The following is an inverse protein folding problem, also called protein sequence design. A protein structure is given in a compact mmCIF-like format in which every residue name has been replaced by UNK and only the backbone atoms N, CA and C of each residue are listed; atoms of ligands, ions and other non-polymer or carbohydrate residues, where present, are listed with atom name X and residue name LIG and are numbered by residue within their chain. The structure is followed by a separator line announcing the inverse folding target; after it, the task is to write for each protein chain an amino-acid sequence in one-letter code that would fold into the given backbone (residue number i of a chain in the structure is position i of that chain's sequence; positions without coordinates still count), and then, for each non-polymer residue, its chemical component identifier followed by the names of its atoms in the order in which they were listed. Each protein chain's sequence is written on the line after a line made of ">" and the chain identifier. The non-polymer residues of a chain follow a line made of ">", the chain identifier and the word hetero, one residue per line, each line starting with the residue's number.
data_IF_051437306943
#
_entry.id   IF_051437306943
#
_cell.length_a   1.000
_cell.length_b   1.000
_cell.length_c   1.000
_cell.angle_alpha   90.00
_cell.angle_beta   90.00
_cell.angle_gamma   90.00
#
_symmetry.space_group_name_H-M   'P 1'
#
loop_
_entity.id
_entity.type
_entity.pdbx_description
1 polymer ?
#
# COMPACT_ATOMS: atom_id res chain seq x y z
N UNK A 1 31.66 -6.53 17.84
CA UNK A 1 30.93 -7.33 16.67
C UNK A 1 29.99 -8.24 16.99
N UNK A 2 28.96 -8.22 16.39
CA UNK A 2 27.47 -9.40 16.06
C UNK A 2 28.36 -10.14 15.73
N UNK A 3 28.18 -11.42 16.97
CA UNK A 3 28.69 -12.87 16.43
C UNK A 3 27.10 -13.73 15.92
N UNK A 4 27.04 -13.61 14.32
CA UNK A 4 26.30 -13.72 13.45
C UNK A 4 25.99 -15.30 13.19
N UNK A 5 26.92 -16.20 13.67
CA UNK A 5 26.85 -17.68 13.88
C UNK A 5 26.07 -17.88 14.87
N UNK A 6 26.35 -17.21 15.89
CA UNK A 6 25.70 -17.70 17.05
C UNK A 6 24.55 -17.14 17.04
N UNK A 7 23.78 -16.33 16.30
CA UNK A 7 22.37 -15.07 16.22
C UNK A 7 21.84 -16.32 15.23
N UNK A 8 22.55 -16.75 14.12
CA UNK A 8 21.57 -17.96 13.30
C UNK A 8 21.35 -18.88 13.50
N UNK A 9 22.19 -19.59 14.88
CA UNK A 9 22.08 -20.73 15.33
C UNK A 9 20.37 -20.63 16.33
N UNK A 10 20.94 -19.13 17.09
CA UNK A 10 19.24 -18.85 17.88
C UNK A 10 18.38 -18.75 16.78
N UNK A 11 18.34 -18.51 15.73
CA UNK A 11 16.93 -17.89 14.89
C UNK A 11 16.51 -19.53 14.39
N UNK A 12 17.43 -20.69 13.75
CA UNK A 12 17.12 -21.43 13.09
C UNK A 12 16.44 -22.25 14.45
N UNK A 13 17.09 -22.35 15.51
CA UNK A 13 16.33 -23.48 16.78
C UNK A 13 15.20 -22.47 17.01
N UNK A 14 15.18 -21.28 16.96
CA UNK A 14 13.31 -20.42 17.16
C UNK A 14 12.88 -21.06 16.52
N UNK A 15 12.83 -20.67 14.62
CA UNK A 15 11.86 -21.20 13.89
C UNK A 15 11.23 -22.83 13.90
N UNK A 16 12.60 -23.84 14.13
CA UNK A 16 12.52 -24.91 14.66
C UNK A 16 10.90 -25.30 15.35
N UNK A 17 11.26 -24.40 16.67
CA UNK A 17 10.43 -24.52 17.91
C UNK A 17 8.94 -23.66 17.41
N UNK A 18 8.85 -22.65 16.69
CA UNK A 18 7.81 -22.20 15.91
C UNK A 18 7.06 -23.43 15.09
N UNK A 19 7.47 -23.25 14.34
CA UNK A 19 6.98 -24.77 13.28
C UNK A 19 6.33 -25.80 14.09
N UNK A 20 6.79 -26.20 14.96
CA UNK A 20 6.23 -27.69 15.96
C UNK A 20 5.60 -27.43 16.48
N UNK A 21 5.61 -26.33 17.39
CA UNK A 21 4.30 -25.60 18.94
C UNK A 21 3.53 -24.48 18.14
N UNK A 22 4.02 -23.65 17.30
CA UNK A 22 2.96 -22.91 16.75
C UNK A 22 2.24 -23.42 15.64
N UNK A 23 2.70 -23.92 14.29
CA UNK A 23 1.84 -23.73 13.34
C UNK A 23 1.17 -25.14 13.24
N UNK A 24 2.45 -26.31 14.26
CA UNK A 24 1.32 -27.82 14.04
C UNK A 24 1.21 -28.08 15.44
N UNK A 25 0.66 -27.00 16.03
CA UNK A 25 -0.37 -27.39 17.51
C UNK A 25 -1.19 -26.29 17.59
N UNK A 26 -0.44 -25.02 17.80
CA UNK A 26 -1.08 -24.28 18.48
C UNK A 26 -2.41 -23.65 17.57
N UNK A 27 -1.73 -23.37 16.20
CA UNK A 27 -2.73 -22.86 15.62
C UNK A 27 -3.54 -23.49 14.98
N UNK A 28 -3.78 -24.78 14.73
CA UNK A 28 -4.98 -25.84 14.84
C UNK A 28 -5.33 -26.48 15.95
N UNK A 29 -5.49 -25.97 17.21
CA UNK A 29 -5.56 -26.53 18.62
C UNK A 29 -6.52 -24.51 18.31
N UNK A 30 -6.36 -23.53 18.04
CA UNK A 30 -7.36 -22.19 17.90
C UNK A 30 -8.34 -22.45 17.41
N UNK A 31 -7.75 -22.82 15.52
CA UNK A 31 -8.58 -23.44 14.86
C UNK A 31 -9.94 -24.18 15.32
N UNK A 32 -9.90 -24.98 15.91
CA UNK A 32 -10.70 -26.41 16.61
C UNK A 32 -11.40 -25.93 17.48
N UNK A 33 -10.85 -24.54 18.56
CA UNK A 33 -11.78 -24.38 19.55
C UNK A 33 -12.14 -23.09 19.57
N UNK A 34 -11.76 -22.35 18.33
CA UNK A 34 -12.31 -21.02 18.47
C UNK A 34 -12.70 -20.52 17.00
N UNK A 35 -12.24 -21.39 16.38
CA UNK A 35 -13.18 -21.28 14.95
C UNK A 35 -12.26 -20.10 14.49
N UNK A 36 -10.96 -19.14 14.46
CA UNK A 36 -10.11 -18.10 14.10
C UNK A 36 -10.35 -18.18 12.86
N UNK A 37 -9.89 -19.45 11.80
CA UNK A 37 -10.05 -19.67 10.71
C UNK A 37 -11.74 -18.43 9.94
N UNK A 38 -12.19 -19.33 10.25
CA UNK A 38 -13.69 -19.20 10.37
C UNK A 38 -14.06 -17.80 10.46
N UNK A 39 -13.46 -17.16 11.79
CA UNK A 39 -13.92 -15.60 11.76
C UNK A 39 -13.47 -14.93 11.11
N UNK A 40 -11.86 -14.82 10.39
CA UNK A 40 -11.42 -14.31 9.56
C UNK A 40 -11.57 -14.48 8.31
N UNK A 41 -12.20 -15.30 7.77
CA UNK A 41 -12.92 -15.62 6.67
C UNK A 41 -13.84 -14.99 6.55
N UNK A 42 -14.92 -15.12 7.46
CA UNK A 42 -15.99 -14.26 7.40
C UNK A 42 -15.90 -12.90 7.47
N UNK A 43 -15.29 -12.24 8.28
CA UNK A 43 -15.11 -10.95 7.91
C UNK A 43 -14.01 -10.65 7.10
N UNK A 44 -13.44 -11.16 6.19
CA UNK A 44 -12.85 -11.27 4.42
C UNK A 44 -13.97 -10.92 3.90
N UNK A 45 -14.60 -12.04 3.94
CA UNK A 45 -16.11 -11.98 3.02
C UNK A 45 -17.13 -10.70 3.14
N UNK A 46 -17.36 -10.79 4.50
CA UNK A 46 -18.33 -9.77 4.83
C UNK A 46 -18.31 -8.14 4.57
N UNK A 47 -17.08 -7.88 4.18
CA UNK A 47 -15.66 -6.64 4.30
C UNK A 47 -15.58 -6.44 3.02
N UNK A 48 -14.42 -7.44 2.73
CA UNK A 48 -14.01 -7.76 1.65
C UNK A 48 -14.14 -8.38 0.33
N UNK A 49 -15.31 -9.37 0.33
CA UNK A 49 -15.29 -10.28 -0.55
C UNK A 49 -15.00 -9.96 -2.06
N UNK A 50 -15.35 -8.80 -2.68
CA UNK A 50 -14.54 -8.59 -4.08
C UNK A 50 -13.12 -8.98 -4.34
N UNK A 51 -12.35 -8.68 -3.37
CA UNK A 51 -10.84 -9.15 -3.22
C UNK A 51 -10.33 -10.35 -3.54
N UNK A 52 -11.35 -11.31 -2.31
CA UNK A 52 -11.65 -12.91 -2.55
C UNK A 52 -11.12 -13.69 -3.76
N UNK A 53 -11.55 -12.95 -4.70
CA UNK A 53 -12.11 -13.60 -6.04
C UNK A 53 -10.00 -12.92 -6.89
N UNK A 54 -9.56 -12.27 -6.42
CA UNK A 54 -8.37 -11.74 -6.36
C UNK A 54 -7.20 -12.78 -6.47
N UNK A 55 -7.24 -13.49 -5.16
CA UNK A 55 -6.09 -13.83 -4.54
C UNK A 55 -5.88 -15.59 -4.55
N UNK A 56 -5.18 -15.93 -4.90
CA UNK A 56 -4.76 -17.58 -4.96
C UNK A 56 -5.01 -18.11 -3.50
N UNK A 57 -5.81 -19.23 -3.63
CA UNK A 57 -6.28 -19.93 -2.32
C UNK A 57 -5.18 -19.87 -1.19
N UNK A 58 -4.00 -20.57 -1.95
CA UNK A 58 -2.55 -20.36 -1.05
C UNK A 58 -2.35 -19.12 -0.22
N UNK A 59 -2.74 -17.86 -1.17
CA UNK A 59 -1.95 -16.89 -0.33
C UNK A 59 -3.52 -16.38 0.70
N UNK A 60 -4.51 -17.07 0.72
CA UNK A 60 -5.49 -16.60 1.26
C UNK A 60 -5.01 -17.59 2.66
N UNK A 61 -4.85 -18.72 2.83
CA UNK A 61 -5.06 -19.73 3.07
C UNK A 61 -3.29 -19.46 4.52
N UNK A 62 -2.22 -18.67 4.15
CA UNK A 62 -1.27 -17.71 4.50
C UNK A 62 -0.98 -16.84 5.37
N UNK A 63 -2.29 -15.83 5.03
CA UNK A 63 -2.96 -14.65 5.64
C UNK A 63 -3.33 -15.51 6.72
N UNK A 64 -4.58 -16.37 6.68
CA UNK A 64 -5.26 -17.16 8.17
C UNK A 64 -4.18 -17.24 8.94
N UNK A 65 -3.14 -18.12 8.88
CA UNK A 65 -1.99 -18.55 9.84
C UNK A 65 -1.13 -17.65 10.32
N UNK A 66 -1.18 -16.87 9.36
CA UNK A 66 -0.53 -15.35 9.88
C UNK A 66 -1.52 -14.35 11.01
N UNK A 67 -2.80 -14.25 10.75
CA UNK A 67 -3.59 -13.63 11.40
C UNK A 67 -4.04 -14.60 13.23
N UNK A 68 -3.99 -15.88 12.80
CA UNK A 68 -4.25 -17.06 13.91
C UNK A 68 -2.86 -16.72 14.59
N UNK A 69 -1.71 -17.07 14.40
CA UNK A 69 -0.41 -16.26 14.80
C UNK A 69 -0.45 -15.28 15.56
N UNK A 70 -0.99 -14.11 15.00
CA UNK A 70 -1.11 -13.12 15.71
C UNK A 70 -1.82 -12.98 16.92
N UNK A 71 -3.33 -13.27 16.64
CA UNK A 71 -4.58 -13.09 17.60
C UNK A 71 -4.02 -13.79 18.72
N UNK A 72 -3.20 -15.19 18.89
CA UNK A 72 -2.50 -15.80 20.09
C UNK A 72 -1.53 -14.97 20.61
N UNK A 73 -0.32 -14.71 20.00
CA UNK A 73 0.76 -13.62 20.58
C UNK A 73 0.29 -12.22 20.04
N UNK A 74 -0.03 -11.51 19.74
CA UNK A 74 -0.32 -10.08 19.82
C UNK A 74 -0.92 -9.32 21.09
N UNK A 75 -1.57 -8.50 20.69
CA UNK A 75 -2.11 -7.55 21.28
C UNK A 75 -2.86 -8.16 22.51
N UNK A 76 -3.97 -8.96 22.29
CA UNK A 76 -4.48 -9.62 23.47
C UNK A 76 -4.44 -11.31 23.99
N UNK A 77 -2.70 -11.62 23.28
CA UNK A 77 -2.02 -12.70 24.12
C UNK A 77 -3.29 -13.85 23.83
N UNK A 78 -4.14 -14.47 23.23
CA UNK A 78 -5.32 -15.41 23.32
C UNK A 78 -4.43 -17.21 23.81
N UNK A 79 -3.18 -16.95 23.81
CA UNK A 79 -2.49 -18.23 23.34
C UNK A 79 -2.92 -18.50 25.47
N UNK A 80 -3.09 -17.47 26.14
CA UNK A 80 -3.42 -18.07 27.32
C UNK A 80 -4.14 -19.14 27.62
N UNK A 81 -5.38 -18.81 26.98
CA UNK A 81 -6.51 -19.30 26.77
C UNK A 81 -5.85 -21.29 26.91
N UNK A 82 -5.02 -21.57 26.03
CA UNK A 82 -4.39 -22.62 25.94
C UNK A 82 -3.28 -23.49 26.66
N UNK A 83 -2.49 -22.66 27.26
CA UNK A 83 -1.37 -23.33 28.11
C UNK A 83 -1.77 -24.30 28.97
N UNK A 84 -3.01 -24.61 29.26
CA UNK A 84 -3.23 -25.85 30.34
C UNK A 84 -3.93 -26.92 29.94
N UNK A 85 -3.64 -26.71 28.44
CA UNK A 85 -4.77 -27.93 27.45
C UNK A 85 -3.71 -29.06 27.67
N UNK A 86 -4.33 -30.22 27.91
CA UNK A 86 -3.50 -31.38 27.90
C UNK A 86 -2.34 -31.51 26.99
N UNK A 87 -2.82 -31.07 25.87
CA UNK A 87 -1.53 -31.14 24.82
C UNK A 87 -0.21 -30.34 24.28
N UNK A 88 -0.09 -29.23 25.52
CA UNK A 88 0.93 -28.38 25.99
C UNK A 88 1.40 -28.70 27.28
N UNK A 89 0.25 -29.06 28.38
CA UNK A 89 0.71 -29.53 29.92
C UNK A 89 1.63 -30.17 29.75
N UNK A 90 1.58 -31.46 29.14
CA UNK A 90 2.63 -32.82 28.30
C UNK A 90 3.72 -32.11 28.05
N UNK A 91 4.24 -30.90 27.61
CA UNK A 91 5.32 -30.45 26.51
C UNK A 91 6.72 -30.40 27.63
N UNK A 92 7.70 -30.39 27.26
CA UNK A 92 9.17 -30.55 28.16
C UNK A 92 9.06 -28.65 28.48
N UNK A 93 9.75 -28.91 29.68
CA UNK A 93 10.39 -27.74 30.33
C UNK A 93 10.49 -26.76 29.05
N UNK A 94 11.77 -27.11 28.25
CA UNK A 94 11.99 -26.37 27.10
C UNK A 94 11.18 -25.52 26.18
N UNK A 95 10.24 -26.49 25.66
CA UNK A 95 8.81 -26.26 24.82
C UNK A 95 8.41 -25.11 25.63
N UNK A 96 7.62 -25.08 26.84
CA UNK A 96 6.95 -24.53 28.01
C UNK A 96 7.80 -23.16 27.52
N UNK A 97 8.74 -23.36 28.28
CA UNK A 97 9.92 -21.97 28.76
C UNK A 97 9.67 -20.84 27.02
N UNK A 98 9.74 -21.73 25.91
CA UNK A 98 9.76 -21.09 24.71
C UNK A 98 8.14 -20.39 24.28
N UNK A 99 7.14 -21.30 24.71
CA UNK A 99 5.75 -20.46 24.71
C UNK A 99 5.68 -19.20 25.62
N UNK A 100 6.03 -20.01 26.75
CA UNK A 100 5.98 -19.14 27.99
C UNK A 100 6.99 -17.52 27.84
N UNK A 101 8.45 -17.69 26.73
CA UNK A 101 8.59 -16.54 26.87
C UNK A 101 8.43 -15.23 25.43
N UNK A 102 7.81 -15.90 24.42
CA UNK A 102 6.59 -15.48 23.50
C UNK A 102 5.19 -14.50 24.52
N UNK A 103 5.20 -14.93 25.45
CA UNK A 103 4.41 -14.09 25.99
C UNK A 103 4.32 -12.83 26.88
N UNK A 104 6.08 -12.30 27.06
CA UNK A 104 6.61 -11.95 27.44
C UNK A 104 6.87 -10.39 26.36
N UNK A 105 7.04 -10.77 24.96
CA UNK A 105 7.60 -10.38 24.06
C UNK A 105 6.26 -10.27 23.10
N UNK A 106 5.38 -9.05 22.63
CA UNK A 106 4.49 -8.97 21.87
C UNK A 106 4.37 -9.25 20.58
N UNK A 107 3.89 -10.18 19.91
CA UNK A 107 4.02 -10.29 18.06
C UNK A 107 2.52 -9.56 17.61
N UNK A 108 4.09 -8.43 16.58
CA UNK A 108 3.19 -7.03 16.12
C UNK A 108 3.35 -6.86 14.78
N UNK A 109 2.35 -6.28 14.16
CA UNK A 109 2.75 -6.01 12.50
C UNK A 109 3.70 -4.94 12.59
N UNK A 110 4.48 -4.88 11.48
CA UNK A 110 5.05 -3.24 11.26
C UNK A 110 5.28 -3.00 9.67
N UNK A 111 5.02 -1.96 9.24
CA UNK A 111 5.53 -1.65 8.28
C UNK A 111 7.20 -1.23 8.08
N UNK A 112 7.60 -1.62 7.59
CA UNK A 112 9.27 -1.41 7.98
C UNK A 112 10.04 -0.92 6.34
N UNK A 113 11.46 -0.69 6.72
CA UNK A 113 12.13 -0.52 5.45
C UNK A 113 13.62 -1.17 6.10
N UNK A 114 14.22 -1.29 4.92
CA UNK A 114 15.65 -1.98 5.02
C UNK A 114 16.42 -0.43 4.86
N UNK A 115 17.29 -0.58 6.38
CA UNK A 115 18.75 0.35 6.39
C UNK A 115 19.79 0.04 6.40
N UNK A 116 19.58 -1.02 6.36
CA UNK A 116 21.27 -1.20 6.52
C UNK A 116 21.26 -2.77 5.87
N UNK A 117 21.83 -3.77 5.08
CA UNK A 117 21.79 -5.29 4.63
C UNK A 117 23.46 -5.55 5.49
N UNK A 118 23.25 -6.40 6.40
CA UNK A 118 24.49 -6.83 7.36
C UNK A 118 24.89 -8.62 6.84
N UNK A 119 23.96 -8.34 5.33
CA UNK A 119 24.48 -9.85 5.18
C UNK A 119 24.17 -11.40 5.93
N UNK A 120 23.82 -12.37 5.11
CA UNK A 120 23.60 -13.64 5.72
C UNK A 120 22.15 -13.22 6.35
N UNK A 121 21.60 -12.97 5.91
CA UNK A 121 20.04 -12.60 6.29
C UNK A 121 19.61 -11.70 7.70
N UNK A 122 20.69 -11.14 7.91
CA UNK A 122 20.47 -9.67 8.43
C UNK A 122 20.27 -8.25 8.27
N UNK A 123 19.47 -7.72 8.88
CA UNK A 123 19.30 -6.20 8.49
C UNK A 123 19.10 -5.34 9.72
N UNK A 124 19.38 -4.31 9.55
CA UNK A 124 19.01 -3.48 10.73
C UNK A 124 17.50 -2.90 9.99
N UNK A 125 16.38 -3.04 10.19
CA UNK A 125 15.17 -2.42 10.04
C UNK A 125 14.66 -0.81 10.85
N UNK A 126 14.51 -0.11 9.91
CA UNK A 126 12.97 1.09 10.99
C UNK A 126 11.69 0.84 10.60
N UNK A 127 10.97 0.71 11.54
CA UNK A 127 9.73 0.85 11.62
C UNK A 127 9.14 2.33 11.00
N UNK A 128 8.18 2.30 9.60
CA UNK A 128 8.57 3.78 9.07
C UNK A 128 7.49 4.65 10.04
N UNK A 129 6.59 3.89 10.60
CA UNK A 129 5.28 4.37 11.46
C UNK A 129 6.06 4.84 13.26
N UNK A 130 6.84 4.15 13.78
CA UNK A 130 7.08 4.59 14.91
C UNK A 130 8.86 5.08 15.15
N UNK A 131 9.67 4.94 14.05
CA UNK A 131 10.92 5.09 13.90
C UNK A 131 11.84 4.54 14.49
N UNK A 132 11.26 3.39 15.26
CA UNK A 132 12.39 3.04 16.04
C UNK A 132 12.96 1.54 14.50
N UNK A 133 14.15 1.35 15.27
CA UNK A 133 14.91 0.50 14.37
C UNK A 133 15.46 -0.98 15.24
N UNK A 134 15.64 -1.85 14.47
CA UNK A 134 15.84 -3.36 15.11
C UNK A 134 16.56 -3.98 13.99
N UNK A 135 17.45 -5.14 15.16
CA UNK A 135 18.21 -6.32 14.32
C UNK A 135 16.98 -7.22 13.86
N UNK A 136 17.13 -7.72 12.75
CA UNK A 136 15.99 -8.89 11.79
C UNK A 136 17.13 -9.51 11.20
N UNK A 137 16.44 -11.04 11.52
CA UNK A 137 17.01 -11.89 10.90
C UNK A 137 15.59 -12.38 10.08
N UNK A 138 16.01 -12.24 8.70
CA UNK A 138 14.78 -12.91 7.80
C UNK A 138 15.55 -13.63 6.12
N UNK A 139 15.57 -14.89 6.35
CA UNK A 139 15.55 -15.29 4.61
C UNK A 139 14.69 -14.90 3.83
N UNK A 140 13.67 -14.62 4.09
CA UNK A 140 12.54 -14.11 3.25
C UNK A 140 12.63 -12.44 2.77
N UNK A 141 12.87 -11.82 3.72
CA UNK A 141 13.76 -10.49 3.03
C UNK A 141 14.69 -10.42 2.21
N UNK A 142 15.73 -10.95 2.81
CA UNK A 142 16.94 -11.33 1.86
C UNK A 142 16.68 -11.96 0.60
N UNK A 143 15.97 -12.85 0.43
CA UNK A 143 15.06 -12.73 -1.33
C UNK A 143 15.04 -11.61 -1.56
N UNK A 144 13.83 -11.28 -1.14
CA UNK A 144 13.21 -9.98 -1.54
C UNK A 144 14.17 -8.62 -1.87
N UNK A 145 14.81 -8.46 -1.05
CA UNK A 145 15.84 -7.26 -1.49
C UNK A 145 16.94 -8.26 -2.54
N UNK A 146 17.16 -9.64 -3.10
CA UNK A 146 18.25 -9.97 -4.18
C UNK A 146 16.78 -9.78 -5.12
N UNK A 147 15.87 -9.82 -5.05
CA UNK A 147 14.77 -9.43 -6.69
C UNK A 147 14.85 -8.75 -7.13
N UNK A 148 15.02 -7.40 -6.21
CA UNK A 148 14.44 -5.88 -6.67
C UNK A 148 14.70 -5.53 -5.44
N UNK A 149 14.09 -3.57 -5.41
CA UNK A 149 14.58 -2.58 -4.86
C UNK A 149 12.51 -2.79 -4.45
N UNK A 150 12.39 -2.72 -2.90
CA UNK A 150 11.02 -2.42 -2.27
C UNK A 150 11.11 -1.24 -1.32
N UNK A 151 9.98 -0.38 -1.51
CA UNK A 151 10.21 0.56 -0.49
C UNK A 151 9.41 0.09 0.88
N UNK A 152 8.79 -0.84 0.98
CA UNK A 152 8.05 -1.21 2.44
C UNK A 152 8.30 -2.41 2.47
N UNK A 153 8.04 -3.19 3.86
CA UNK A 153 7.47 -4.13 4.38
C UNK A 153 6.81 -4.40 5.07
N UNK A 154 5.52 -4.98 4.91
CA UNK A 154 4.84 -4.88 5.82
C UNK A 154 4.56 -6.84 6.51
N UNK A 155 5.18 -6.72 7.54
CA UNK A 155 6.02 -8.20 8.52
C UNK A 155 4.98 -8.04 9.77
N UNK A 156 4.59 -9.52 10.01
CA UNK A 156 4.35 -9.64 11.47
C UNK A 156 6.03 -10.31 11.81
N UNK A 157 5.93 -9.25 13.07
CA UNK A 157 7.57 -9.41 14.25
C UNK A 157 7.20 -10.36 15.18
N UNK A 158 8.43 -10.96 16.04
CA UNK A 158 8.76 -11.79 16.50
C UNK A 158 9.50 -11.69 17.30
N UNK A 159 9.70 -11.83 18.53
CA UNK A 159 11.42 -11.29 19.11
C UNK A 159 11.90 -12.70 19.99
N UNK A 160 13.16 -12.88 19.57
CA UNK A 160 13.69 -14.20 20.14
C UNK A 160 14.64 -14.14 21.36
N UNK A 161 15.06 -12.85 21.98
CA UNK A 161 15.28 -12.34 23.24
C UNK A 161 16.88 -12.22 22.64
N UNK A 162 17.34 -12.03 21.24
CA UNK A 162 18.04 -11.80 20.27
C UNK A 162 18.12 -10.95 19.42
N UNK A 163 17.09 -10.99 18.58
CA UNK A 163 16.86 -10.60 17.81
C UNK A 163 15.52 -10.69 17.37
N UNK A 164 15.20 -9.63 15.87
CA UNK A 164 13.64 -9.90 15.40
C UNK A 164 12.99 -11.43 14.56
N UNK A 165 12.43 -11.92 14.52
CA UNK A 165 12.33 -12.52 12.99
C UNK A 165 10.81 -12.24 12.30
N UNK A 166 10.59 -12.77 11.02
CA UNK A 166 9.25 -12.51 10.54
C UNK A 166 8.59 -13.95 10.73
N UNK A 167 7.42 -13.68 10.61
CA UNK A 167 5.86 -14.68 10.70
C UNK A 167 5.30 -14.81 9.79
N UNK A 168 5.35 -16.06 8.98
CA UNK A 168 3.91 -16.16 8.25
C UNK A 168 4.59 -15.17 6.45
N UNK A 169 3.25 -14.65 5.94
CA UNK A 169 3.56 -14.08 4.30
C UNK A 169 4.62 -12.83 4.88
N UNK A 170 5.30 -12.50 3.79
CA UNK A 170 6.29 -11.02 4.01
C UNK A 170 5.77 -10.33 2.34
N UNK A 171 5.09 -9.13 2.98
CA UNK A 171 4.38 -8.68 2.02
C UNK A 171 5.60 -7.15 1.39
N UNK A 172 5.85 -7.25 0.50
CA UNK A 172 7.12 -6.04 -0.05
C UNK A 172 6.13 -5.32 -0.76
N UNK A 173 6.36 -4.22 -0.99
CA UNK A 173 5.88 -2.82 -1.50
C UNK A 173 6.93 -2.10 -2.25
N UNK A 174 6.45 -2.03 -3.69
CA UNK A 174 7.61 -1.53 -4.49
C UNK A 174 7.22 0.46 -4.64
N UNK A 175 5.85 0.46 -4.47
CA UNK A 175 5.63 1.85 -4.55
C UNK A 175 5.02 2.65 -2.79
N UNK A 176 4.47 1.81 -2.06
CA UNK A 176 4.21 2.31 -1.12
C UNK A 176 5.02 2.96 -0.33
N UNK A 177 4.42 4.14 0.18
CA UNK A 177 5.16 5.10 0.99
C UNK A 177 4.07 5.38 2.21
N UNK A 178 4.73 6.06 3.20
CA UNK A 178 4.91 5.90 4.88
C UNK A 178 3.26 7.40 4.52
N UNK A 179 3.06 7.92 4.12
CA UNK A 179 2.31 9.24 3.03
C UNK A 179 0.84 8.16 3.23
N UNK A 180 0.99 7.08 2.23
CA UNK A 180 -0.19 6.48 1.85
C UNK A 180 -1.04 5.42 2.89
N UNK A 181 0.26 5.18 3.94
CA UNK A 181 -0.64 4.11 5.01
C UNK A 181 -1.38 5.34 6.23
N UNK A 182 -1.23 6.40 6.42
CA UNK A 182 -1.66 7.65 6.93
C UNK A 182 -3.17 8.04 6.16
N UNK A 183 -2.81 7.71 4.74
CA UNK A 183 -3.86 8.24 4.09
C UNK A 183 -5.18 6.96 3.64
N UNK A 184 -4.38 5.61 3.74
CA UNK A 184 -5.59 4.79 4.03
C UNK A 184 -5.85 4.40 5.07
N UNK A 185 -5.47 4.40 6.29
CA UNK A 185 -5.92 4.93 7.46
C UNK A 185 -7.16 5.58 7.86
N UNK A 186 -6.99 7.18 7.30
CA UNK A 186 -8.11 7.93 7.25
C UNK A 186 -9.00 7.52 6.65
N UNK A 187 -8.98 6.77 5.70
CA UNK A 187 -9.98 6.19 4.94
C UNK A 187 -10.37 5.34 5.70
N UNK A 188 -10.26 4.43 6.53
CA UNK A 188 -10.93 3.84 7.49
C UNK A 188 -11.86 4.25 8.60
N UNK A 189 -10.88 5.20 9.28
CA UNK A 189 -11.34 6.20 10.12
C UNK A 189 -10.79 7.60 10.09
N UNK A 190 -11.76 8.47 9.99
CA UNK A 190 -11.60 10.34 9.77
C UNK A 190 -11.05 10.50 11.01
N UNK A 191 -10.86 10.18 11.94
CA UNK A 191 -10.19 10.38 13.38
C UNK A 191 -8.11 10.37 13.32
N UNK A 192 -8.21 9.31 12.64
CA UNK A 192 -7.08 8.86 12.23
C UNK A 192 -5.90 10.22 11.52
N UNK A 193 -5.61 11.01 12.17
CA UNK A 193 -4.43 11.92 11.25
C UNK A 193 -2.67 12.08 11.73
N UNK A 194 -2.44 10.90 13.00
CA UNK A 194 -1.11 10.73 13.06
C UNK A 194 -0.09 9.07 12.70
N UNK A 195 0.61 9.44 12.59
CA UNK A 195 1.46 7.88 12.44
C UNK A 195 0.99 6.80 14.15
N UNK A 196 1.05 7.40 14.73
CA UNK A 196 0.93 6.53 15.89
C UNK A 196 -0.47 5.83 15.77
N UNK A 197 -1.25 6.89 15.70
CA UNK A 197 -2.58 6.23 15.54
C UNK A 197 -2.70 5.13 14.55
N UNK A 198 -2.24 5.55 13.02
CA UNK A 198 -1.98 4.54 12.34
C UNK A 198 -0.99 2.88 12.38
N UNK A 199 -0.15 3.16 13.76
CA UNK A 199 0.30 2.45 14.25
C UNK A 199 -0.63 1.33 15.45
N UNK A 200 -0.99 2.14 15.74
CA UNK A 200 -2.02 1.25 17.28
C UNK A 200 -3.51 0.69 15.88
N UNK A 201 -3.94 1.23 15.10
CA UNK A 201 -4.59 0.62 14.35
C UNK A 201 -4.45 -0.74 13.65
N UNK A 202 -3.37 -0.83 12.64
CA UNK A 202 -2.79 -2.11 12.41
C UNK A 202 -2.57 -3.16 13.84
N UNK A 203 -2.07 -2.53 15.11
CA UNK A 203 -2.30 -3.76 15.74
C UNK A 203 -3.60 -4.01 16.72
N UNK A 204 -4.78 -3.20 16.45
CA UNK A 204 -6.50 -3.51 16.53
C UNK A 204 -6.93 -4.68 15.66
N UNK A 205 -6.52 -4.12 14.43
CA UNK A 205 -7.21 -4.36 13.28
C UNK A 205 -5.97 -4.61 11.77
N UNK A 206 -5.17 -5.76 11.83
CA UNK A 206 -4.08 -5.73 10.86
C UNK A 206 -4.85 -6.10 9.56
N UNK A 207 -6.31 -6.46 9.58
CA UNK A 207 -6.82 -6.87 8.16
C UNK A 207 -6.76 -6.16 6.90
N UNK A 208 -7.27 -4.83 7.08
CA UNK A 208 -7.46 -3.74 6.03
C UNK A 208 -6.12 -4.00 5.67
N UNK A 209 -4.81 -3.96 5.67
CA UNK A 209 -3.24 -3.19 6.08
C UNK A 209 -2.97 -4.80 5.23
N UNK A 210 -3.07 -6.03 5.61
CA UNK A 210 -2.53 -7.12 4.88
C UNK A 210 -3.37 -7.23 3.24
N UNK A 211 -4.63 -6.72 3.37
CA UNK A 211 -5.34 -6.71 1.93
C UNK A 211 -4.14 -5.06 0.81
N UNK A 212 -3.55 -4.03 1.41
CA UNK A 212 -2.86 -3.32 0.90
C UNK A 212 -1.96 -4.67 0.15
N UNK A 213 -1.81 -5.36 -0.03
CA UNK A 213 -0.91 -6.42 -0.72
C UNK A 213 -0.98 -6.65 -2.08
N UNK A 214 -2.30 -6.09 -2.68
CA UNK A 214 -3.53 -5.99 -4.22
C UNK A 214 -2.31 -4.52 -4.47
N UNK A 215 -1.75 -3.86 -3.77
CA UNK A 215 -1.11 -2.63 -4.28
C UNK A 215 0.39 -3.05 -4.67
N UNK A 216 1.29 -4.40 -3.94
CA UNK A 216 2.45 -4.67 -4.23
C UNK A 216 3.16 -4.54 -5.01
N UNK A 217 2.85 -4.56 -5.90
CA UNK A 217 4.04 -4.67 -7.03
C UNK A 217 3.53 -3.00 -8.10
N UNK A 218 2.54 -2.24 -7.57
CA UNK A 218 2.75 -1.09 -8.19
C UNK A 218 4.31 0.04 -8.07
N UNK A 219 5.01 0.38 -9.01
CA UNK A 219 5.99 1.06 -8.59
C UNK A 219 5.77 2.65 -8.44
N UNK A 220 6.65 3.31 -7.52
CA UNK A 220 6.80 4.52 -7.35
C UNK A 220 6.97 5.19 -9.08
N UNK A 221 5.90 6.22 -9.45
CA UNK A 221 5.62 6.93 -10.35
C UNK A 221 6.87 7.77 -10.39
N UNK A 222 7.47 8.51 -11.40
CA UNK A 222 8.08 9.63 -11.65
C UNK A 222 8.34 10.59 -12.86
N UNK A 223 7.22 11.74 -12.91
CA UNK A 223 7.68 12.35 -14.24
C UNK A 223 9.13 12.95 -14.21
N UNK A 224 10.24 12.52 -14.82
CA UNK A 224 11.69 13.04 -14.64
C UNK A 224 12.18 13.06 -13.38
N UNK A 225 11.87 14.33 -12.30
CA UNK A 225 12.67 14.17 -10.77
C UNK A 225 11.07 14.37 -10.00
N UNK A 226 9.99 14.55 -10.43
CA UNK A 226 8.79 14.23 -9.67
C UNK A 226 8.26 13.44 -9.67
N UNK A 227 7.85 12.89 -8.38
CA UNK A 227 7.31 11.68 -8.30
C UNK A 227 5.82 12.20 -8.03
N UNK A 228 4.81 11.43 -8.39
CA UNK A 228 3.42 11.33 -8.56
C UNK A 228 3.10 10.94 -7.33
N UNK A 229 2.42 12.18 -6.96
CA UNK A 229 1.77 11.98 -5.56
C UNK A 229 0.24 12.91 -5.54
N UNK A 230 -0.50 12.64 -5.63
CA UNK A 230 -1.67 13.49 -5.35
C UNK A 230 -2.11 14.03 -4.21
N UNK A 231 -2.06 15.28 -4.10
CA UNK A 231 -2.67 15.98 -3.24
C UNK A 231 -3.75 16.35 -3.19
N UNK A 232 -4.19 16.40 -1.97
CA UNK A 232 -5.98 17.31 -1.86
C UNK A 232 -6.12 17.95 -0.69
N UNK A 233 -6.84 19.11 -0.87
CA UNK A 233 -7.27 19.27 0.36
C UNK A 233 -8.53 20.40 -0.01
N UNK A 234 -9.43 20.41 1.31
CA UNK A 234 -10.80 20.97 1.26
C UNK A 234 -10.93 22.00 1.99
N UNK A 235 -11.36 23.55 1.47
CA UNK A 235 -11.31 24.81 2.33
C UNK A 235 -12.82 25.44 1.93
N UNK A 236 -13.19 25.76 3.88
CA UNK A 236 -14.22 26.73 3.56
C UNK A 236 -14.23 27.88 3.13
N UNK A 237 -14.97 28.33 2.17
CA UNK A 237 -14.83 29.88 1.78
C UNK A 237 -16.20 30.04 1.47
N UNK A 238 -16.90 31.35 2.15
CA UNK A 238 -17.77 32.11 1.52
C UNK A 238 -17.72 32.40 0.40
N UNK A 239 -16.85 33.39 0.22
CA UNK A 239 -16.86 33.88 -1.19
C UNK A 239 -15.43 33.91 -1.99
N UNK A 240 -15.57 33.46 -3.43
CA UNK A 240 -13.89 34.39 -3.37
C UNK A 240 -14.27 35.55 -5.04
N UNK A 241 -13.13 36.13 -4.68
CA UNK A 241 -13.16 37.32 -5.79
C UNK A 241 -12.35 36.68 -6.99
N UNK A 242 -12.93 36.08 -7.99
CA UNK A 242 -12.41 35.46 -9.40
C UNK A 242 -11.70 36.26 -10.39
N UNK A 243 -12.34 37.47 -10.04
CA UNK A 243 -11.22 38.63 -10.73
C UNK A 243 -9.61 38.44 -10.76
N UNK A 244 -9.48 38.77 -9.09
CA UNK A 244 -8.21 38.59 -9.22
C UNK A 244 -7.26 37.69 -9.25
N UNK A 245 -7.47 36.53 -9.07
CA UNK A 245 -7.23 35.05 -9.53
C UNK A 245 -7.03 34.96 -11.26
N UNK A 246 -7.71 35.18 -12.34
CA UNK A 246 -7.88 35.46 -13.76
C UNK A 246 -6.09 35.72 -14.23
N UNK A 247 -4.99 36.49 -13.66
CA UNK A 247 -4.05 36.76 -13.63
C UNK A 247 -2.99 35.46 -13.94
N UNK A 248 -3.29 34.55 -12.50
CA UNK A 248 -2.74 33.20 -12.47
C UNK A 248 -3.56 32.09 -12.77
N UNK A 249 -4.61 32.02 -12.70
CA UNK A 249 -5.42 30.67 -13.30
C UNK A 249 -6.14 30.97 -14.95
N UNK A 250 -6.64 30.10 -14.99
CA UNK A 250 -7.32 30.21 -16.55
C UNK A 250 -8.87 29.64 -15.92
N UNK A 251 -9.66 30.57 -15.76
CA UNK A 251 -10.97 30.08 -14.91
C UNK A 251 -12.31 29.50 -15.68
N UNK A 252 -12.78 28.13 -15.86
CA UNK A 252 -13.73 27.46 -16.50
C UNK A 252 -14.79 27.39 -15.77
N UNK A 253 -15.96 27.25 -16.13
CA UNK A 253 -17.93 27.64 -15.37
C UNK A 253 -18.20 26.57 -15.88
N UNK A 254 -19.15 25.70 -15.19
CA UNK A 254 -19.57 24.56 -15.60
C UNK A 254 -20.98 24.46 -14.54
N UNK A 255 -22.55 24.29 -14.49
CA UNK A 255 -23.38 24.42 -13.70
C UNK A 255 -23.34 25.45 -12.25
N UNK A 256 -22.42 25.89 -12.56
CA UNK A 256 -22.50 27.08 -10.93
C UNK A 256 -20.83 26.49 -10.34
N UNK A 257 -19.82 25.85 -10.42
CA UNK A 257 -19.06 25.28 -10.56
C UNK A 257 -17.48 25.89 -11.30
N UNK A 258 -16.69 26.58 -10.22
CA UNK A 258 -16.05 26.87 -11.29
C UNK A 258 -13.95 25.94 -11.13
N UNK A 259 -13.64 25.82 -12.30
CA UNK A 259 -12.10 25.26 -12.27
C UNK A 259 -11.52 26.22 -12.60
N UNK A 260 -10.35 26.04 -11.70
CA UNK A 260 -9.26 27.16 -11.79
C UNK A 260 -8.02 26.34 -12.37
N UNK A 261 -7.84 26.69 -13.35
CA UNK A 261 -6.36 25.51 -14.07
C UNK A 261 -5.18 26.63 -13.60
N UNK A 262 -4.23 26.45 -12.99
CA UNK A 262 -3.05 27.10 -12.32
C UNK A 262 -2.19 27.34 -14.22
N UNK A 263 -1.83 28.39 -14.47
CA UNK A 263 -1.40 28.77 -15.64
C UNK A 263 0.25 28.23 -15.77
N UNK A 264 0.37 27.29 -16.99
CA UNK A 264 1.44 26.50 -17.07
C UNK A 264 1.81 25.38 -15.86
N UNK A 265 0.93 25.11 -15.59
CA UNK A 265 1.05 23.93 -14.36
C UNK A 265 -0.21 23.20 -14.25
N UNK A 266 -1.32 23.29 -14.66
CA UNK A 266 -2.40 22.87 -14.76
C UNK A 266 -2.08 21.43 -15.50
N UNK A 267 -1.11 21.00 -16.31
CA UNK A 267 -1.32 20.34 -17.09
C UNK A 267 -0.38 18.88 -16.90
N UNK A 268 0.21 18.59 -17.52
CA UNK A 268 0.67 17.19 -17.03
C UNK A 268 2.21 17.65 -17.15
N UNK A 269 3.09 17.36 -16.01
CA UNK A 269 2.98 16.34 -15.10
C UNK A 269 2.04 16.98 -13.84
N UNK A 270 1.54 17.95 -13.85
CA UNK A 270 2.19 18.49 -12.19
C UNK A 270 -0.09 18.56 -11.86
N UNK A 271 -0.68 18.76 -13.02
CA UNK A 271 -2.21 18.97 -13.23
C UNK A 271 -2.67 20.07 -11.56
N UNK A 272 -1.70 20.84 -11.81
CA UNK A 272 -2.24 22.09 -10.24
C UNK A 272 -3.40 22.84 -10.88
N UNK A 273 -4.67 22.60 -10.32
CA UNK A 273 -6.32 23.11 -10.41
C UNK A 273 -7.10 23.13 -9.11
N UNK A 274 -8.00 24.02 -9.26
CA UNK A 274 -8.72 24.35 -8.22
C UNK A 274 -10.04 23.94 -8.12
N UNK A 275 -10.85 23.86 -7.78
CA UNK A 275 -12.47 23.67 -8.01
C UNK A 275 -13.34 24.36 -6.61
N UNK A 276 -13.89 25.86 -7.43
CA UNK A 276 -14.80 26.60 -6.36
C UNK A 276 -16.21 26.33 -6.47
N UNK A 277 -16.80 25.51 -5.24
CA UNK A 277 -18.41 25.92 -5.44
C UNK A 277 -19.09 26.49 -4.63
N UNK A 278 -19.15 27.51 -4.90
CA UNK A 278 -20.10 28.76 -3.80
C UNK A 278 -20.93 28.19 -3.53
N UNK A 279 -22.19 27.65 -4.06
CA UNK A 279 -23.73 26.56 -3.39
C UNK A 279 -23.28 26.34 -2.36
N UNK A 280 -22.04 25.43 -2.04
CA UNK A 280 -21.41 24.61 -1.08
C UNK A 280 -20.56 25.08 -0.59
N UNK A 281 -20.04 26.05 -0.67
CA UNK A 281 -19.21 26.89 0.17
C UNK A 281 -17.75 26.54 -0.12
N UNK A 282 -17.50 25.46 -0.74
CA UNK A 282 -16.09 24.76 -0.70
C UNK A 282 -15.43 25.07 -2.34
N UNK A 283 -13.83 25.25 -1.32
CA UNK A 283 -13.24 25.09 -2.33
C UNK A 283 -11.41 23.84 -2.08
N UNK A 284 -12.01 23.07 -3.40
CA UNK A 284 -11.00 22.55 -3.16
C UNK A 284 -9.85 22.44 -4.18
N UNK A 285 -8.62 22.26 -3.46
CA UNK A 285 -7.37 22.24 -4.10
C UNK A 285 -6.99 20.83 -4.68
N UNK A 286 -5.91 21.20 -5.54
CA UNK A 286 -5.57 19.64 -6.02
C UNK A 286 -4.22 19.73 -6.85
N UNK A 287 -3.13 18.69 -6.30
CA UNK A 287 -2.15 18.62 -7.61
C UNK A 287 -1.65 17.00 -7.55
N UNK A 288 -0.71 16.53 -8.68
CA UNK A 288 -0.61 15.52 -9.14
C UNK A 288 1.26 15.20 -8.61
N UNK A 289 1.68 16.17 -8.38
CA UNK A 289 3.38 16.16 -7.60
C UNK A 289 3.32 16.84 -6.81
N UNK A 290 4.33 16.83 -5.92
CA UNK A 290 4.99 17.60 -4.62
C UNK A 290 4.72 18.86 -5.35
N UNK A 291 6.09 19.10 -6.08
CA UNK A 291 6.46 20.60 -6.89
C UNK A 291 4.86 21.24 -7.31
N UNK A 292 4.17 20.47 -8.18
CA UNK A 292 2.88 21.16 -8.40
C UNK A 292 2.05 21.89 -7.04
N UNK A 293 1.98 21.31 -6.13
CA UNK A 293 1.54 21.18 -5.00
C UNK A 293 1.57 22.06 -4.60
N UNK A 294 3.42 22.44 -3.85
CA UNK A 294 3.70 23.54 -3.62
C UNK A 294 3.61 24.95 -4.03
N UNK A 295 3.69 25.01 -5.85
CA UNK A 295 3.46 25.75 -6.40
C UNK A 295 1.93 26.35 -6.59
N UNK A 296 0.77 25.63 -6.28
CA UNK A 296 -0.52 25.82 -6.56
C UNK A 296 -0.51 26.46 -4.57
N UNK A 297 0.03 26.12 -3.41
CA UNK A 297 0.24 26.72 -2.31
C UNK A 297 0.27 28.09 -2.54
N UNK A 298 1.50 28.42 -2.71
CA UNK A 298 2.02 29.68 -2.65
C UNK A 298 1.43 30.60 -3.71
N UNK A 299 0.68 30.20 -4.64
CA UNK A 299 0.02 31.21 -5.54
C UNK A 299 -1.12 31.45 -4.79
N UNK A 300 -2.04 30.86 -4.46
CA UNK A 300 -2.93 30.69 -3.48
C UNK A 300 -2.78 31.54 -2.27
N UNK A 301 -1.70 31.22 -1.40
CA UNK A 301 -1.64 31.85 -0.54
C UNK A 301 -1.23 33.82 -0.38
N UNK A 302 -0.03 33.99 -1.92
CA UNK A 302 0.11 35.49 -2.30
C UNK A 302 -1.47 36.00 -2.47
N UNK A 303 -2.08 35.20 -3.03
CA UNK A 303 -3.40 35.70 -3.44
C UNK A 303 -4.44 35.99 -2.37
N UNK A 304 -4.00 35.61 -1.15
CA UNK A 304 -4.39 36.57 0.53
C UNK A 304 -5.24 34.63 0.97
N UNK A 305 -5.41 33.69 0.35
CA UNK A 305 -6.11 32.44 1.11
C UNK A 305 -5.00 31.77 2.21
N UNK A 306 -4.83 31.10 3.55
CA UNK A 306 -3.97 30.30 4.11
C UNK A 306 -4.39 28.88 3.94
N UNK A 307 -3.50 28.37 3.21
CA UNK A 307 -3.54 26.97 2.95
C UNK A 307 -2.38 26.20 3.32
N UNK A 308 -1.90 24.98 3.68
CA UNK A 308 -0.41 24.54 4.20
C UNK A 308 -0.46 23.54 3.14
N UNK A 309 1.12 23.44 3.66
CA UNK A 309 1.95 22.82 2.33
C UNK A 309 1.62 21.14 2.99
N UNK A 310 0.92 20.68 3.80
CA UNK A 310 0.95 19.61 4.01
C UNK A 310 -0.97 19.13 3.75
N UNK A 311 -1.01 18.73 2.57
CA UNK A 311 -2.42 18.61 2.21
C UNK A 311 -3.66 17.68 3.01
N UNK A 312 -4.48 17.62 3.51
CA UNK A 312 -5.47 17.17 4.04
C UNK A 312 -5.56 15.32 3.42
N UNK A 313 -5.47 15.42 1.92
CA UNK A 313 -4.96 13.71 1.55
C UNK A 313 -4.29 13.90 0.88
N UNK A 314 -3.33 12.95 1.30
CA UNK A 314 -1.94 12.58 0.17
C UNK A 314 -1.81 11.08 -0.18
N UNK A 315 -1.54 10.41 -0.99
CA UNK A 315 -1.53 9.43 -1.70
C UNK A 315 -0.10 9.11 -3.06
N UNK A 316 0.45 8.04 -2.86
CA UNK A 316 0.96 7.84 -4.54
C UNK A 316 0.12 7.21 -5.13
N UNK A 317 0.63 6.97 -6.53
CA UNK A 317 -0.52 5.93 -7.37
C UNK A 317 -0.57 4.33 -6.63
N UNK A 318 0.69 4.57 -6.35
CA UNK A 318 0.41 2.25 -5.63
C UNK A 318 -0.86 2.98 -3.99
N UNK A 319 -0.50 3.74 -3.48
CA UNK A 319 -1.86 4.08 -2.10
C UNK A 319 -3.19 4.67 -2.51
N UNK A 320 -2.98 5.61 -3.68
CA UNK A 320 -4.63 5.50 -4.08
C UNK A 320 -5.10 4.13 -4.79
N UNK A 321 -4.49 3.61 -5.85
CA UNK A 321 -4.77 2.14 -6.48
C UNK A 321 -5.59 1.50 -4.97
N UNK A 322 -4.27 1.07 -4.22
CA UNK A 322 -4.76 0.13 -2.90
C UNK A 322 -5.92 0.51 -2.25
N UNK A 323 -5.82 1.86 -1.88
CA UNK A 323 -7.07 2.05 -1.36
C UNK A 323 -8.04 2.04 -1.83
N UNK A 324 -8.57 2.44 -3.28
CA UNK A 324 -9.62 2.37 -3.79
C UNK A 324 -10.23 0.61 -4.37
N UNK A 325 -9.02 -0.25 -4.29
CA UNK A 325 -9.45 -1.93 -4.63
C UNK A 325 -9.90 -2.47 -3.26
N UNK A 326 -9.03 -1.54 -2.41
CA UNK A 326 -9.23 -2.62 -0.68
C UNK A 326 -11.19 -1.73 -0.39
N UNK A 327 -10.79 -0.78 0.03
CA UNK A 327 -12.14 0.08 0.43
C UNK A 327 -13.04 0.39 -0.58
N UNK A 328 -13.19 0.35 -1.34
CA UNK A 328 -14.24 0.75 -2.73
C UNK A 328 -14.20 2.59 -2.69
N UNK A 329 -13.15 2.84 -2.05
CA UNK A 329 -13.72 4.41 -2.49
C UNK A 329 -12.81 5.30 -3.44
N UNK A 330 -13.43 6.22 -4.10
CA UNK A 330 -12.65 6.85 -4.64
C UNK A 330 -11.47 7.28 -4.32
N UNK A 331 -10.27 7.44 -4.92
CA UNK A 331 -8.57 7.75 -4.71
C UNK A 331 -8.68 9.40 -4.62
N UNK A 332 -7.92 9.78 -4.11
CA UNK A 332 -7.61 11.22 -3.92
C UNK A 332 -7.75 12.28 -5.11
N UNK A 333 -9.05 12.53 -4.98
CA UNK A 333 -9.80 12.93 -6.10
C UNK A 333 -10.90 14.25 -6.05
N UNK A 334 -10.95 15.05 -6.93
CA UNK A 334 -12.06 16.40 -6.20
C UNK A 334 -13.58 15.31 -6.80
N UNK A 335 -14.33 15.68 -5.89
CA UNK A 335 -15.86 15.41 -6.15
C UNK A 335 -16.51 16.41 -7.65
N UNK A 336 -15.66 17.10 -8.01
CA UNK A 336 -15.96 17.75 -9.33
C UNK A 336 -15.47 17.99 -9.94
N UNK A 337 -14.33 17.37 -10.41
CA UNK A 337 -13.33 16.81 -11.38
C UNK A 337 -14.17 16.32 -12.51
N UNK A 338 -14.86 15.31 -12.63
CA UNK A 338 -16.00 14.68 -13.51
C UNK A 338 -16.38 15.80 -14.47
N UNK A 339 -16.95 16.52 -13.85
CA UNK A 339 -18.04 18.42 -14.65
C UNK A 339 -17.06 18.32 -15.55
N UNK A 340 -15.72 18.47 -15.59
CA UNK A 340 -15.04 19.30 -16.55
C UNK A 340 -13.94 18.09 -17.38
N UNK A 341 -14.50 17.22 -17.27
CA UNK A 341 -13.56 15.78 -18.16
C UNK A 341 -14.78 15.96 -19.63
N UNK A 342 -13.89 16.33 -20.68
CA UNK A 342 -14.64 16.15 -22.16
C UNK A 342 -14.98 14.83 -22.35
N UNK A 343 -16.58 14.77 -22.39
CA UNK A 343 -17.11 13.92 -23.03
C UNK A 343 -16.11 12.94 -24.15
N UNK A 344 -15.91 11.53 -24.26
CA UNK A 344 -15.05 11.35 -24.87
C UNK A 344 -16.29 10.81 -26.13
N UNK A 345 -15.83 10.40 -27.63
CA UNK A 345 -16.94 9.53 -28.25
C UNK A 345 -16.95 8.28 -28.01
N UNK A 346 -17.63 7.58 -27.89
CA UNK A 346 -18.03 5.86 -27.81
C UNK A 346 -16.80 5.24 -29.15
N UNK A 347 -16.82 5.85 -29.81
CA UNK A 347 -15.61 5.47 -30.85
C UNK A 347 -13.78 5.55 -30.27
N UNK A 348 -13.70 6.42 -29.56
CA UNK A 348 -12.64 7.05 -28.83
C UNK A 348 -12.54 5.99 -27.76
N UNK A 349 -13.49 6.18 -26.73
CA UNK A 349 -13.42 5.04 -25.68
C UNK A 349 -13.41 3.25 -26.26
N UNK A 350 -14.17 3.23 -27.53
CA UNK A 350 -13.80 1.56 -27.45
C UNK A 350 -12.29 1.81 -28.30
N UNK A 351 -11.94 2.81 -28.89
CA UNK A 351 -10.24 2.81 -29.33
C UNK A 351 -9.12 2.96 -28.25
N UNK A 352 -9.65 3.50 -26.41
CA UNK A 352 -9.05 2.77 -25.61
C UNK A 352 -8.91 2.01 -24.60
N UNK A 353 -10.33 1.18 -24.37
CA UNK A 353 -10.32 0.01 -24.56
C UNK A 353 -9.47 -1.31 -24.93
N UNK A 354 -9.46 -1.16 -26.42
CA UNK A 354 -8.74 -2.16 -27.10
C UNK A 354 -6.87 -1.78 -26.99
N UNK A 355 -6.52 -0.89 -26.62
CA UNK A 355 -5.57 -0.20 -26.51
C UNK A 355 -4.97 -1.01 -25.07
N UNK A 356 -6.16 -0.78 -24.35
CA UNK A 356 -6.03 -1.28 -23.17
C UNK A 356 -5.82 -2.58 -22.85
N UNK A 357 -6.59 -3.48 -23.11
CA UNK A 357 -6.58 -5.16 -23.64
C UNK A 357 -5.63 -5.35 -24.13
N UNK A 358 -4.78 -4.42 -25.38
CA UNK A 358 -3.62 -5.38 -25.85
C UNK A 358 -2.56 -4.80 -24.99
N UNK A 359 -2.31 -4.01 -24.26
CA UNK A 359 -1.61 -3.94 -23.09
C UNK A 359 -1.56 -4.81 -21.88
N UNK A 360 -2.88 -4.91 -21.28
CA UNK A 360 -2.63 -6.14 -20.37
C UNK A 360 -2.30 -7.15 -21.22
N UNK A 361 -2.29 -7.50 -22.26
CA UNK A 361 -1.65 -8.89 -23.06
C UNK A 361 -0.41 -9.03 -22.94
N UNK A 362 0.27 -7.69 -23.53
CA UNK A 362 2.02 -7.62 -24.02
C UNK A 362 2.39 -7.55 -22.39
N UNK A 363 1.99 -6.84 -20.97
CA UNK A 363 3.04 -7.07 -20.10
C UNK A 363 3.44 -7.60 -19.24
N UNK A 364 2.77 -8.83 -19.30
CA UNK A 364 3.51 -10.12 -19.09
C UNK A 364 4.34 -10.28 -19.58
N UNK A 365 4.40 -10.42 -20.63
CA UNK A 365 5.61 -10.98 -21.37
C UNK A 365 7.23 -9.63 -21.69
N UNK A 366 6.57 -8.59 -21.37
CA UNK A 366 7.79 -7.79 -20.97
C UNK A 366 8.31 -7.56 -19.58
N UNK A 367 7.38 -7.82 -18.46
CA UNK A 367 7.76 -8.33 -17.23
C UNK A 367 8.80 -9.65 -17.19
N UNK A 368 8.44 -10.61 -18.07
CA UNK A 368 9.20 -11.71 -17.76
C UNK A 368 10.02 -11.98 -19.01
N UNK A 369 10.60 -10.86 -19.29
CA UNK A 369 11.41 -11.04 -20.78
C UNK A 369 10.85 -12.22 -21.78
N UNK A 370 9.94 -12.99 -21.62
CA UNK A 370 9.50 -13.80 -22.81
C UNK A 370 9.22 -13.55 -24.24
N UNK A 371 9.58 -14.21 -25.32
CA UNK A 371 9.29 -13.90 -26.47
C UNK A 371 7.67 -13.91 -26.69
N UNK A 372 7.51 -13.33 -27.40
CA UNK A 372 5.64 -12.70 -27.83
C UNK A 372 5.44 -12.54 -29.30
N UNK A 373 4.30 -12.79 -30.01
CA UNK A 373 3.77 -12.71 -31.42
C UNK A 373 3.10 -11.58 -31.53
N UNK A 374 3.38 -10.57 -32.16
CA UNK A 374 3.07 -8.89 -31.85
C UNK A 374 1.47 -9.02 -32.64
N UNK A 375 1.30 -9.78 -33.87
CA UNK A 375 0.31 -10.44 -34.50
C UNK A 375 -1.12 -10.85 -34.02
N UNK A 376 -0.16 -11.82 -33.16
CA UNK A 376 -1.30 -12.72 -32.22
C UNK A 376 -1.91 -11.87 -30.64
N UNK A 377 -0.97 -10.84 -30.76
CA UNK A 377 -1.75 -9.94 -29.52
C UNK A 377 -2.50 -8.88 -30.05
N UNK A 378 -2.05 -8.48 -30.88
CA UNK A 378 -3.09 -7.26 -31.61
C UNK A 378 -4.63 -7.80 -32.21
N UNK A 379 -4.52 -9.09 -32.57
CA UNK A 379 -5.72 -9.75 -33.07
C UNK A 379 -6.43 -10.24 -31.78
N UNK A 380 -6.08 -10.63 -30.69
CA UNK A 380 -6.91 -10.78 -29.45
C UNK A 380 -7.36 -9.54 -28.77
N UNK A 381 -6.73 -8.74 -29.07
CA UNK A 381 -7.43 -7.13 -28.40
C UNK A 381 -7.93 -6.74 -29.58
N UNK A 382 -8.19 -6.86 -30.37
CA UNK A 382 -8.99 -6.32 -31.52
C UNK A 382 -8.26 -5.02 -32.12
N UNK A 383 -7.03 -5.64 -31.74
CA UNK A 383 -6.38 -3.57 -32.42
C UNK A 383 -5.34 -3.70 -33.88
N UNK A 384 -5.91 -3.29 -34.47
CA UNK A 384 -4.74 -2.75 -35.85
C UNK A 384 -3.34 -2.80 -35.29
N UNK A 385 -2.53 -3.61 -36.07
CA UNK A 385 -1.22 -4.23 -36.31
C UNK A 385 -0.40 -3.17 -36.20
N UNK A 386 -0.16 -2.01 -36.98
CA UNK A 386 0.65 -0.74 -37.22
C UNK A 386 0.14 -0.16 -35.82
N UNK A 387 -0.85 -0.23 -35.07
CA UNK A 387 -1.05 0.64 -33.72
C UNK A 387 -0.58 -0.24 -33.16
N UNK A 388 -1.00 -1.63 -32.86
CA UNK A 388 -0.37 -2.61 -31.86
C UNK A 388 1.28 -2.39 -31.93
N UNK A 389 1.88 -1.75 -32.76
CA UNK A 389 3.21 -1.85 -33.38
C UNK A 389 4.52 -0.93 -32.48
N UNK A 390 3.39 0.71 -32.82
CA UNK A 390 3.64 1.43 -32.19
C UNK A 390 3.32 1.91 -31.10
N UNK A 391 2.32 0.99 -30.43
CA UNK A 391 2.39 1.38 -28.59
C UNK A 391 3.17 0.14 -28.16
N UNK A 392 3.99 -0.67 -28.70
CA UNK A 392 4.51 -1.60 -28.12
C UNK A 392 5.82 -1.31 -28.21
N UNK A 393 6.21 -0.53 -29.14
CA UNK A 393 7.32 0.31 -29.74
C UNK A 393 7.79 0.87 -28.51
N UNK A 394 6.82 2.28 -28.05
CA UNK A 394 6.74 3.17 -27.21
C UNK A 394 7.31 2.57 -25.68
N UNK A 395 6.73 1.25 -25.59
CA UNK A 395 6.58 1.03 -23.88
C UNK A 395 8.05 0.42 -24.01
N UNK A 396 8.26 -0.33 -25.35
CA UNK A 396 9.90 -1.09 -25.08
C UNK A 396 10.84 0.44 -24.62
N UNK A 397 10.79 1.47 -25.45
CA UNK A 397 11.66 2.35 -25.33
C UNK A 397 11.61 3.35 -24.05
N UNK A 398 10.20 2.65 -23.22
CA UNK A 398 10.91 3.46 -21.77
C UNK A 398 10.78 2.24 -20.84
N UNK A 399 10.52 1.03 -20.97
CA UNK A 399 11.16 0.28 -20.27
C UNK A 399 12.80 0.03 -20.72
N UNK A 400 13.36 0.25 -22.03
CA UNK A 400 14.85 0.42 -21.97
C UNK A 400 15.41 2.04 -21.03
N UNK A 401 14.93 2.98 -20.79
CA UNK A 401 15.05 3.88 -20.53
C UNK A 401 14.95 3.71 -18.90
N UNK A 402 14.39 2.95 -18.12
CA UNK A 402 14.25 3.01 -16.70
C UNK A 402 15.23 1.94 -16.12
N UNK A 403 15.77 0.99 -17.11
CA UNK A 403 17.23 0.49 -16.88
C UNK A 403 18.61 0.92 -17.20
#
# INVERSE_FOLDING_TARGET
>A
MLDKRKLAYTCRRDSELTARLIDNLLIPLAEDKERLDSLFLQSLDDEYGHLLEELEPEWIYALVQQYIAYKLFGLHRHVKKYLNEPQLARRSAREKGFLESRLFNLWHFAFARVKEDLGNDFFVMRNVLTKEEFLLYSPGVGKYESDGEHSLYFILLTFNGECYQTYGPIMPYSGLQPLDLLYFAGQLDEKIGEYSEVHQKIQEDPVPFMLLMVASTFPLTFHKKDLVVFGLSEVNVASLDLKRWEDSFKIEEQDGVYELNLKRWWSHPHFAHCHYAPHDGKFIVSAATERGWEKLVQVINDLGMELDLQPDACATAAGAIGTERVLGKNGVRSPYGEMFVPEISEEEEAGLERINNFLNLLMPYLNSKEQYDLRELAVQAGIAYDEAHMVAKQIKEKFEKMF
#
